data_IF_156849388880
#
_entry.id   IF_156849388880
#
_cell.length_a   1.000
_cell.length_b   1.000
_cell.length_c   1.000
_cell.angle_alpha   90.00
_cell.angle_beta   90.00
_cell.angle_gamma   90.00
#
_symmetry.space_group_name_H-M   'P 1'
#
loop_
_entity.id
_entity.type
_entity.pdbx_description
1 polymer ?
#
# COMPACT_ATOMS: atom_id res chain seq x y z
N UNK A 1 -9.37 51.05 11.20
CA UNK A 1 -8.91 50.70 10.17
C UNK A 1 -7.97 49.69 10.47
N UNK A 2 -8.53 48.16 10.44
CA UNK A 2 -7.79 47.05 10.04
C UNK A 2 -6.86 46.99 9.31
N UNK A 3 -6.05 47.06 9.49
CA UNK A 3 -4.78 46.62 7.93
C UNK A 3 -5.18 45.06 7.47
N UNK A 4 -5.12 45.42 5.68
CA UNK A 4 -4.74 44.30 5.09
C UNK A 4 -3.62 43.61 5.49
N UNK A 5 -2.50 43.73 5.79
CA UNK A 5 -1.35 43.21 6.28
C UNK A 5 -2.07 41.81 7.25
N UNK A 6 -2.79 41.97 8.06
CA UNK A 6 -3.03 40.40 8.64
C UNK A 6 -4.21 39.50 8.38
N UNK A 7 -4.79 39.58 7.67
CA UNK A 7 -4.91 38.71 6.65
C UNK A 7 -4.20 37.95 5.71
N UNK A 8 -3.50 38.91 4.83
CA UNK A 8 -2.40 38.35 4.12
C UNK A 8 -1.01 37.47 4.84
N UNK A 9 -0.91 37.67 6.08
CA UNK A 9 -0.15 36.94 7.07
C UNK A 9 -0.83 35.73 7.63
N UNK A 10 -2.24 35.82 7.68
CA UNK A 10 -2.91 34.48 7.99
C UNK A 10 -3.17 33.47 6.71
N UNK A 11 -2.96 33.98 5.69
CA UNK A 11 -3.05 33.19 4.14
C UNK A 11 -1.88 32.83 3.92
N UNK A 12 -0.66 33.57 4.02
CA UNK A 12 0.08 32.78 4.39
C UNK A 12 0.64 31.79 5.14
N UNK A 13 0.27 32.01 6.28
CA UNK A 13 0.68 31.05 7.37
C UNK A 13 -0.28 29.69 7.16
N UNK A 14 -1.56 29.98 6.30
CA UNK A 14 -2.26 28.67 6.15
C UNK A 14 -1.64 27.88 5.15
N UNK A 15 -1.12 28.89 3.65
CA UNK A 15 -0.53 28.38 3.01
C UNK A 15 1.19 27.59 3.04
N UNK A 16 1.61 28.42 3.66
CA UNK A 16 2.88 27.31 4.36
C UNK A 16 2.73 26.25 5.06
N UNK A 17 1.24 26.11 5.88
CA UNK A 17 0.83 24.78 6.61
C UNK A 17 0.36 23.97 5.47
N UNK A 18 -0.21 24.25 4.55
CA UNK A 18 -0.99 23.19 3.64
C UNK A 18 0.31 22.93 2.88
N UNK A 19 1.59 23.59 2.41
CA UNK A 19 2.84 23.33 1.45
C UNK A 19 3.53 22.54 2.22
N UNK A 20 3.81 22.68 3.82
CA UNK A 20 4.68 21.39 4.79
C UNK A 20 3.86 19.91 4.85
N UNK A 21 2.52 20.19 4.42
CA UNK A 21 1.83 18.95 4.90
C UNK A 21 1.83 18.07 3.93
N UNK A 22 2.94 16.73 4.35
CA UNK A 22 3.14 16.09 3.15
C UNK A 22 2.36 15.14 3.76
N UNK A 23 1.43 14.59 3.13
CA UNK A 23 0.05 13.18 3.46
C UNK A 23 1.78 12.07 4.17
N UNK A 24 0.84 11.46 4.98
CA UNK A 24 1.51 10.04 5.58
C UNK A 24 1.58 9.06 4.57
N UNK A 25 2.94 8.99 4.32
CA UNK A 25 3.10 7.54 2.88
C UNK A 25 2.05 6.54 3.57
N UNK A 26 1.65 6.18 3.07
CA UNK A 26 0.90 4.88 2.85
C UNK A 26 1.91 3.83 2.06
N UNK A 27 2.27 2.95 2.83
CA UNK A 27 3.20 2.03 2.44
C UNK A 27 2.71 0.98 2.22
N UNK A 28 1.73 -0.02 1.21
CA UNK A 28 1.69 -1.16 0.89
C UNK A 28 2.82 -1.94 1.06
N UNK A 29 2.76 -3.00 1.68
CA UNK A 29 4.08 -3.92 0.98
C UNK A 29 3.88 -4.42 -0.38
N UNK A 30 5.17 -3.91 -0.93
CA UNK A 30 5.74 -4.53 -2.33
C UNK A 30 6.49 -5.56 -2.80
N UNK A 31 6.48 -6.42 -4.00
CA UNK A 31 7.35 -7.29 -3.74
C UNK A 31 8.18 -6.81 -5.07
N UNK A 32 9.75 -7.22 -4.63
CA UNK A 32 10.38 -7.01 -6.45
C UNK A 32 10.69 -8.17 -6.87
N UNK A 33 10.02 -8.53 -8.21
CA UNK A 33 9.78 -9.97 -8.73
C UNK A 33 10.77 -10.25 -9.50
N UNK A 34 11.18 -9.39 -9.92
CA UNK A 34 12.64 -9.80 -10.79
C UNK A 34 13.87 -9.19 -10.81
N UNK A 35 14.32 -8.97 -9.29
CA UNK A 35 15.20 -8.66 -8.50
C UNK A 35 16.05 -7.67 -8.99
N UNK A 36 15.56 -6.17 -9.62
CA UNK A 36 16.20 -5.84 -10.16
C UNK A 36 16.07 -4.10 -9.13
N UNK A 37 15.17 -4.45 -8.04
CA UNK A 37 14.44 -3.36 -7.29
C UNK A 37 13.21 -3.01 -7.26
N UNK A 38 12.46 -2.63 -5.88
CA UNK A 38 11.38 -2.06 -6.02
C UNK A 38 11.75 -0.35 -7.43
N UNK A 39 10.47 -0.80 -7.81
CA UNK A 39 10.58 0.22 -9.15
C UNK A 39 8.50 1.24 -9.18
N UNK A 40 9.22 2.78 -9.04
CA UNK A 40 7.77 3.47 -8.84
C UNK A 40 7.61 4.52 -10.15
N UNK A 41 6.50 4.82 -10.63
CA UNK A 41 6.21 5.82 -11.23
C UNK A 41 5.71 6.80 -10.52
N UNK A 42 6.08 7.71 -10.62
CA UNK A 42 5.20 9.16 -10.08
C UNK A 42 4.74 9.70 -10.44
N UNK A 43 3.63 11.03 -9.56
CA UNK A 43 2.52 11.46 -10.45
C UNK A 43 2.89 12.68 -11.82
N UNK A 44 4.10 12.31 -12.21
CA UNK A 44 3.91 13.61 -13.63
C UNK A 44 4.27 13.16 -14.51
N UNK A 45 3.29 11.52 -15.08
CA UNK A 45 2.56 10.93 -15.73
C UNK A 45 1.35 10.41 -16.17
N UNK A 46 1.28 9.49 -16.91
CA UNK A 46 -0.41 8.83 -16.23
C UNK A 46 -0.45 8.74 -15.08
N UNK A 47 -1.57 9.61 -14.24
CA UNK A 47 -1.74 9.22 -12.97
C UNK A 47 -2.62 8.28 -12.74
N UNK A 48 -1.82 7.23 -11.78
CA UNK A 48 -2.88 5.91 -11.15
C UNK A 48 -3.61 6.61 -10.14
N UNK A 49 -5.04 6.51 -10.35
CA UNK A 49 -6.04 7.01 -8.99
C UNK A 49 -6.37 5.93 -8.38
N UNK A 50 -6.24 5.24 -6.91
CA UNK A 50 -6.65 4.49 -6.46
C UNK A 50 -7.38 5.04 -4.50
N UNK A 51 -8.23 4.24 -4.26
CA UNK A 51 -9.11 4.74 -2.82
C UNK A 51 -7.73 3.88 -1.48
N UNK A 52 -7.73 4.97 -0.91
CA UNK A 52 -6.02 4.05 -0.52
C UNK A 52 -6.55 4.44 1.07
N UNK A 53 -7.38 5.30 1.29
CA UNK A 53 -8.01 5.13 3.26
C UNK A 53 -9.77 4.38 2.89
N UNK A 54 -9.82 3.92 1.95
CA UNK A 54 -11.74 3.19 1.69
C UNK A 54 -12.82 4.49 2.00
N UNK A 55 -12.46 5.40 1.54
CA UNK A 55 -13.48 6.63 1.74
C UNK A 55 -14.58 7.08 0.63
N UNK A 56 -14.25 5.87 -0.31
CA UNK A 56 -14.59 5.64 -1.44
C UNK A 56 -14.57 6.53 -2.57
N UNK A 57 -13.25 7.59 -2.39
CA UNK A 57 -12.78 8.75 -3.54
C UNK A 57 -11.27 7.84 -3.85
N UNK A 58 -11.46 7.73 -5.04
CA UNK A 58 -9.82 7.55 -6.25
C UNK A 58 -8.98 8.69 -5.93
N UNK A 59 -8.23 8.49 -5.10
CA UNK A 59 -6.56 9.86 -5.86
C UNK A 59 -5.55 9.36 -6.44
N UNK A 60 -4.87 10.31 -7.08
CA UNK A 60 -4.25 9.98 -7.44
C UNK A 60 -2.62 9.86 -6.71
N UNK A 61 -2.04 8.81 -7.56
CA UNK A 61 -0.68 8.74 -6.54
C UNK A 61 0.15 7.70 -7.29
N UNK A 62 1.46 7.80 -6.34
CA UNK A 62 2.72 7.01 -7.01
C UNK A 62 1.91 5.67 -6.76
N UNK A 63 2.64 5.18 -7.90
CA UNK A 63 2.46 3.69 -8.21
C UNK A 63 3.27 2.60 -8.49
N UNK A 64 3.36 0.91 -7.99
CA UNK A 64 4.45 0.60 -8.58
C UNK A 64 4.76 0.16 -10.22
N UNK A 65 5.78 -0.05 -10.60
CA UNK A 65 6.01 -0.27 -11.84
C UNK A 65 5.47 -2.01 -12.27
N UNK A 66 4.97 -2.23 -13.21
CA UNK A 66 4.64 -3.22 -13.69
C UNK A 66 4.84 -4.61 -13.73
N UNK A 67 5.93 -4.80 -13.34
CA UNK A 67 7.54 -5.65 -13.19
C UNK A 67 7.12 -6.08 -11.63
N UNK A 68 6.86 -5.08 -10.77
CA UNK A 68 6.74 -5.57 -9.69
C UNK A 68 5.48 -5.76 -8.86
N UNK A 69 4.87 -6.46 -7.78
CA UNK A 69 3.50 -5.99 -7.02
C UNK A 69 3.22 -6.14 -5.78
N UNK A 70 2.12 -5.77 -5.88
CA UNK A 70 0.96 -5.60 -4.38
C UNK A 70 0.99 -6.64 -3.57
N UNK A 71 1.47 -7.11 -2.25
CA UNK A 71 0.79 -7.57 -1.86
C UNK A 71 -0.54 -7.46 -0.94
N UNK A 72 -1.33 -8.31 -1.20
CA UNK A 72 -3.11 -8.24 -1.36
C UNK A 72 -3.87 -9.55 -0.76
N UNK A 73 -4.94 -8.82 -0.11
CA UNK A 73 -6.17 -9.58 0.58
C UNK A 73 -7.33 -9.19 0.14
N UNK A 74 -7.75 -9.75 -1.00
CA UNK A 74 -9.61 -9.57 -1.00
C UNK A 74 -10.21 -9.84 0.06
N UNK A 75 -10.40 -8.71 0.89
CA UNK A 75 -11.04 -8.87 2.37
C UNK A 75 -12.71 -8.89 2.18
N UNK A 76 -12.95 -8.77 1.10
CA UNK A 76 -14.58 -8.71 1.08
C UNK A 76 -14.98 -9.60 0.10
N UNK A 77 -14.29 -10.04 -0.80
CA UNK A 77 -14.58 -11.34 -1.50
C UNK A 77 -15.19 -11.10 -2.44
N UNK A 78 -14.87 -9.53 -3.15
CA UNK A 78 -15.58 -9.30 -4.31
C UNK A 78 -14.61 -9.84 -5.27
N UNK A 79 -13.78 -10.47 -5.57
CA UNK A 79 -13.14 -10.55 -6.52
C UNK A 79 -12.27 -9.62 -7.56
N UNK A 80 -11.89 -8.40 -6.57
CA UNK A 80 -10.77 -6.79 -6.78
C UNK A 80 -10.23 -6.73 -6.19
N UNK A 81 -9.35 -5.72 -5.67
CA UNK A 81 -8.23 -5.08 -4.75
C UNK A 81 -9.41 -3.82 -5.49
N UNK A 82 -9.85 -3.19 -4.47
CA UNK A 82 -10.80 -1.63 -4.93
C UNK A 82 -10.65 -0.88 -3.59
N UNK A 83 -9.64 -0.62 -2.51
CA UNK A 83 -9.15 -0.31 -1.35
C UNK A 83 -7.83 -0.79 -1.09
N UNK A 84 -7.32 0.45 -0.17
CA UNK A 84 -6.30 0.18 0.67
C UNK A 84 -6.75 -0.82 2.13
N UNK A 85 -7.78 -1.18 2.08
CA UNK A 85 -8.04 -2.06 2.91
C UNK A 85 -7.59 -3.27 2.68
N UNK A 86 -7.20 -3.53 1.54
CA UNK A 86 -7.14 -5.00 0.71
C UNK A 86 -5.40 -4.71 0.28
N UNK A 87 -4.88 -3.94 0.50
CA UNK A 87 -3.38 -4.09 0.44
C UNK A 87 -2.69 -4.28 1.88
N UNK A 88 -1.31 -4.62 2.16
CA UNK A 88 -0.87 -4.84 3.62
C UNK A 88 -0.09 -3.50 3.46
N UNK A 89 -0.64 -2.32 4.82
CA UNK A 89 -0.10 -1.18 5.14
C UNK A 89 -0.88 -0.55 5.81
N UNK A 90 -0.69 0.67 6.24
CA UNK A 90 -1.07 1.44 7.10
C UNK A 90 -2.79 1.95 7.01
N UNK A 91 -3.22 1.71 5.90
CA UNK A 91 -4.28 1.86 5.83
C UNK A 91 -5.23 0.27 6.18
N UNK A 92 -4.46 -0.82 6.53
CA UNK A 92 -4.56 -2.33 6.53
C UNK A 92 -5.74 -2.32 8.06
N UNK A 93 -7.05 -2.59 8.09
CA UNK A 93 -8.02 -2.39 9.27
C UNK A 93 -7.30 -4.07 10.10
N UNK A 94 -6.83 -4.05 11.34
CA UNK A 94 -6.36 -5.24 12.27
C UNK A 94 -7.44 -6.03 12.91
N UNK A 95 -7.35 -7.18 13.16
CA UNK A 95 -8.39 -7.86 14.04
C UNK A 95 -9.05 -6.97 15.34
N UNK A 96 -8.04 -6.39 15.78
CA UNK A 96 -8.65 -5.04 17.56
C UNK A 96 -9.51 -3.84 16.56
N UNK A 97 -9.61 -3.51 15.52
CA UNK A 97 -10.11 -2.65 14.73
C UNK A 97 -8.98 -1.29 15.09
N UNK A 98 -8.11 -1.57 14.91
CA UNK A 98 -7.16 -0.59 14.93
C UNK A 98 -6.19 -0.72 13.31
N UNK A 99 -5.89 0.42 13.17
CA UNK A 99 -5.29 0.03 11.46
C UNK A 99 -3.76 -0.09 12.10
N UNK A 100 -3.06 -0.61 11.06
CA UNK A 100 -1.60 -1.19 11.07
C UNK A 100 -0.69 -0.06 11.32
N UNK A 101 0.35 -0.25 11.41
CA UNK A 101 1.37 0.96 11.44
C UNK A 101 2.13 0.90 10.22
N UNK A 102 2.36 -0.15 9.92
CA UNK A 102 3.46 -0.76 8.56
C UNK A 102 2.29 -1.95 7.81
N UNK A 103 3.35 -2.28 6.72
CA UNK A 103 2.55 -3.56 5.86
C UNK A 103 2.92 -4.73 6.87
N UNK A 104 3.89 -5.21 7.09
CA UNK A 104 4.87 -6.15 7.96
C UNK A 104 3.50 -6.69 9.27
N UNK A 105 3.56 -5.15 10.16
CA UNK A 105 2.42 -5.41 11.36
C UNK A 105 0.78 -6.29 10.77
N UNK A 106 0.72 -5.23 8.92
CA UNK A 106 -0.92 -5.85 8.84
C UNK A 106 -0.46 -7.33 8.21
N UNK A 107 0.42 -7.64 7.82
CA UNK A 107 0.65 -9.45 7.65
C UNK A 107 1.21 -10.11 8.68
N UNK A 108 1.12 -9.72 9.53
CA UNK A 108 1.78 -10.40 10.91
C UNK A 108 0.24 -10.93 11.69
N UNK A 109 -0.69 -9.83 11.54
CA UNK A 109 -2.13 -10.55 11.85
C UNK A 109 -2.93 -11.90 11.20
N UNK A 110 -2.02 -12.45 10.10
CA UNK A 110 -2.46 -13.75 9.67
C UNK A 110 -1.29 -14.74 9.91
N UNK A 111 -0.61 -14.30 10.62
CA UNK A 111 0.20 -15.40 11.20
C UNK A 111 -0.04 -16.12 12.29
N UNK A 112 -1.06 -17.24 11.81
CA UNK A 112 -2.09 -17.79 12.76
C UNK A 112 -1.56 -19.16 14.07
N UNK A 113 -0.20 -19.13 13.77
CA UNK A 113 0.67 -20.48 14.44
C UNK A 113 0.89 -19.66 15.43
N UNK A 114 1.64 -18.40 14.97
CA UNK A 114 2.96 -17.63 16.33
C UNK A 114 3.72 -17.76 16.00
N UNK A 115 4.32 -18.75 14.82
CA UNK A 115 6.20 -19.03 14.23
C UNK A 115 6.42 -17.44 13.81
N UNK A 116 6.38 -16.64 13.93
CA UNK A 116 6.53 -15.41 13.07
C UNK A 116 7.17 -15.43 11.75
N UNK A 117 6.69 -16.61 11.13
CA UNK A 117 6.57 -16.85 9.75
C UNK A 117 5.50 -17.36 8.72
N UNK A 118 4.62 -16.29 8.10
CA UNK A 118 3.51 -16.62 6.99
C UNK A 118 4.63 -17.23 5.72
N UNK A 119 3.25 -18.34 6.35
CA UNK A 119 3.82 -19.62 5.12
C UNK A 119 2.10 -20.51 5.20
N UNK A 120 2.76 -21.62 4.23
CA UNK A 120 1.24 -22.48 4.11
C UNK A 120 0.86 -23.58 5.68
N UNK A 121 1.12 -23.10 6.59
CA UNK A 121 0.56 -23.41 8.27
C UNK A 121 -0.53 -22.96 8.85
N UNK A 122 -0.36 -21.30 8.19
CA UNK A 122 -1.27 -20.28 8.32
C UNK A 122 -2.54 -20.02 7.42
N UNK A 123 -3.64 -19.84 8.12
CA UNK A 123 -4.96 -20.05 7.21
C UNK A 123 -5.24 -19.24 6.19
N UNK A 124 -4.82 -18.10 6.22
CA UNK A 124 -4.87 -17.28 5.17
C UNK A 124 -3.82 -17.26 4.29
N UNK A 125 -2.90 -17.80 4.31
CA UNK A 125 -2.10 -18.08 3.03
C UNK A 125 -2.12 -18.34 1.59
N UNK A 126 -3.08 -19.71 1.71
CA UNK A 126 -3.86 -19.62 0.01
C UNK A 126 -4.47 -18.32 -0.34
N UNK A 127 -5.82 -17.81 0.40
CA UNK A 127 -6.08 -16.23 0.29
C UNK A 127 -4.96 -14.98 -0.43
N UNK A 128 -4.16 -15.04 0.35
CA UNK A 128 -3.35 -13.74 0.14
C UNK A 128 -2.65 -13.89 -1.50
N UNK A 129 -2.56 -13.20 -2.40
CA UNK A 129 -2.05 -12.67 -3.10
C UNK A 129 -1.31 -11.51 -3.53
N UNK A 130 -0.50 -11.76 -4.70
CA UNK A 130 0.14 -10.58 -5.72
C UNK A 130 -0.92 -10.07 -6.42
N UNK A 131 -0.76 -8.55 -6.52
CA UNK A 131 -1.39 -7.90 -7.60
C UNK A 131 -0.60 -7.20 -8.21
N UNK A 132 -0.02 -8.01 -9.87
CA UNK A 132 0.73 -6.97 -10.81
C UNK A 132 0.30 -6.37 -11.45
N UNK A 133 -0.28 -4.89 -11.45
CA UNK A 133 -0.86 -3.89 -12.03
C UNK A 133 0.06 -4.05 -13.97
N UNK A 134 -0.45 -4.26 -14.58
CA UNK A 134 0.12 -4.66 -15.65
C UNK A 134 0.11 -3.19 -16.76
N UNK A 135 -1.06 -3.08 -16.69
CA UNK A 135 -1.41 -2.07 -17.61
C UNK A 135 -1.36 -0.44 -16.89
N UNK A 136 -1.15 -0.56 -15.28
CA UNK A 136 -0.70 0.55 -14.25
C UNK A 136 -2.13 1.42 -14.18
N UNK A 137 -3.05 1.00 -14.40
CA UNK A 137 -4.64 1.67 -14.27
C UNK A 137 -5.69 1.99 -12.71
N UNK A 138 -4.74 1.28 -11.80
CA UNK A 138 -5.02 1.16 -10.11
C UNK A 138 -6.63 0.38 -10.24
N UNK A 139 -6.62 -0.55 -11.19
CA UNK A 139 -7.75 -1.38 -11.61
C UNK A 139 -7.49 -3.02 -11.36
N UNK A 140 -7.50 -3.63 -10.32
CA UNK A 140 -7.46 -4.86 -10.82
C UNK A 140 -8.23 -5.76 -11.24
N UNK A 141 -7.68 -7.11 -11.92
CA UNK A 141 -8.67 -7.99 -12.61
C UNK A 141 -7.79 -9.11 -12.44
N UNK A 142 -8.73 -10.05 -12.98
CA UNK A 142 -8.65 -11.71 -11.81
C UNK A 142 -6.84 -11.73 -13.40
N UNK A 143 -6.60 -11.15 -14.03
CA UNK A 143 -5.49 -11.69 -14.93
C UNK A 143 -4.36 -10.62 -14.37
N UNK A 144 -4.45 -10.39 -13.51
CA UNK A 144 -3.23 -9.51 -13.09
C UNK A 144 -3.13 -9.79 -11.37
N UNK A 145 -4.18 -10.84 -10.76
CA UNK A 145 -3.69 -11.41 -9.36
C UNK A 145 -3.25 -12.76 -9.51
N UNK A 146 -2.27 -12.99 -8.78
CA UNK A 146 -1.69 -14.53 -8.70
C UNK A 146 -1.55 -14.68 -7.36
N UNK A 147 -1.48 -15.92 -7.36
CA UNK A 147 -1.60 -16.51 -6.00
C UNK A 147 0.02 -16.27 -5.07
N UNK A 148 0.32 -16.76 -4.35
CA UNK A 148 1.89 -16.94 -4.00
C UNK A 148 2.37 -17.98 -4.71
N UNK A 149 1.90 -19.03 -4.52
CA UNK A 149 2.41 -20.27 -5.15
C UNK A 149 2.67 -20.31 -6.87
N UNK A 150 1.98 -19.95 -7.52
CA UNK A 150 1.79 -19.09 -8.95
C UNK A 150 3.19 -18.41 -8.82
N UNK A 151 3.64 -17.29 -7.87
CA UNK A 151 4.83 -17.01 -8.02
C UNK A 151 6.25 -17.68 -7.44
N UNK A 152 5.86 -18.73 -6.87
CA UNK A 152 6.93 -19.65 -6.34
C UNK A 152 7.46 -19.04 -4.46
N UNK A 153 6.06 -18.31 -4.34
CA UNK A 153 6.50 -17.57 -2.80
C UNK A 153 6.21 -18.49 -1.67
N UNK A 154 6.54 -19.18 -0.82
CA UNK A 154 6.67 -20.17 0.06
C UNK A 154 6.44 -19.77 1.53
N UNK A 155 7.06 -18.46 1.49
CA UNK A 155 6.87 -17.86 2.95
C UNK A 155 7.29 -16.46 2.95
N UNK A 156 6.70 -15.79 3.73
CA UNK A 156 7.66 -14.43 4.52
C UNK A 156 8.14 -14.39 6.49
N UNK A 157 9.24 -14.21 6.12
CA UNK A 157 9.65 -14.12 7.59
C UNK A 157 9.59 -12.29 7.88
N UNK A 158 8.62 -12.37 9.32
CA UNK A 158 7.69 -11.73 9.86
C UNK A 158 8.83 -10.65 10.49
N UNK A 159 9.65 -11.15 10.92
CA UNK A 159 10.94 -10.29 11.84
C UNK A 159 11.86 -9.90 11.11
N UNK A 160 11.01 -8.65 9.99
CA UNK A 160 11.74 -7.75 9.30
C UNK A 160 12.78 -6.94 9.89
N UNK A 161 13.99 -7.02 9.12
CA UNK A 161 14.85 -5.89 9.19
C UNK A 161 14.84 -4.29 9.08
N UNK A 162 14.49 -3.66 9.04
CA UNK A 162 14.30 -2.17 8.12
C UNK A 162 15.61 -1.73 7.57
N UNK A 163 15.84 -1.97 6.14
CA UNK A 163 16.70 -1.51 5.70
C UNK A 163 16.28 -0.01 4.77
N UNK A 164 16.66 1.53 5.32
CA UNK A 164 16.00 3.00 4.78
C UNK A 164 17.03 2.45 3.11
N UNK A 165 16.67 2.18 2.14
CA UNK A 165 16.75 2.62 1.15
C UNK A 165 16.80 4.32 0.59
N UNK A 166 17.64 4.77 0.13
CA UNK A 166 17.28 6.19 0.14
C UNK A 166 17.03 6.14 -1.73
N UNK A 167 15.86 6.01 -2.03
CA UNK A 167 15.76 5.68 -3.87
C UNK A 167 16.12 7.24 -4.10
N UNK A 168 17.00 7.91 -4.09
CA UNK A 168 17.57 9.23 -5.01
C UNK A 168 16.63 10.53 -5.03
#
# INVERSE_FOLDING_TARGET
>A
WFGISGISNLINTLYLQFKSWTPPRTDPLVLDLDNDGIETIGIGGTVVVFDHNADGIRTGTGWVKSDDGFLVLDRNDNGTIDSGRELFGVDTMKSNGALATNGFEALSELDSNGDQVFDQNDAEFAHVQVWRDFNQNGISTANELFSLSELGIVSFNLNATTQNVNLG
#
